data_IF_071389603960
#
_entry.id   IF_071389603960
#
_cell.length_a   1.000
_cell.length_b   1.000
_cell.length_c   1.000
_cell.angle_alpha   90.00
_cell.angle_beta   90.00
_cell.angle_gamma   90.00
#
_symmetry.space_group_name_H-M   'P 1'
#
loop_
_entity.id
_entity.type
_entity.pdbx_description
1 polymer ?
#
# COMPACT_ATOMS: atom_id res chain seq x y z
N UNK A 1 -26.84 36.45 15.83
CA UNK A 1 -27.17 34.84 15.25
C UNK A 1 -26.56 34.85 13.71
N UNK A 2 -25.76 34.06 13.44
CA UNK A 2 -25.31 34.30 11.85
C UNK A 2 -26.16 32.76 11.32
N UNK A 3 -26.71 33.03 10.33
CA UNK A 3 -27.65 32.28 9.64
C UNK A 3 -27.27 31.05 8.85
N UNK A 4 -28.35 29.86 9.19
CA UNK A 4 -27.51 28.51 9.18
C UNK A 4 -27.26 27.92 8.12
N UNK A 5 -28.00 29.12 7.03
CA UNK A 5 -28.03 28.26 5.59
C UNK A 5 -26.19 29.07 5.19
N UNK A 6 -26.17 30.23 5.45
CA UNK A 6 -25.35 31.10 5.02
C UNK A 6 -23.48 30.18 5.77
N UNK A 7 -23.80 30.12 6.98
CA UNK A 7 -22.80 29.16 8.17
C UNK A 7 -22.50 27.67 7.19
N UNK A 8 -23.20 27.74 6.43
CA UNK A 8 -23.35 25.87 6.09
C UNK A 8 -22.87 26.11 4.81
N UNK A 9 -23.45 26.48 3.80
CA UNK A 9 -22.36 27.50 2.41
C UNK A 9 -21.17 27.76 2.65
N UNK A 10 -20.77 28.33 3.71
CA UNK A 10 -19.44 29.15 4.32
C UNK A 10 -18.35 27.55 4.48
N UNK A 11 -19.15 27.36 5.23
CA UNK A 11 -18.25 25.72 5.58
C UNK A 11 -17.91 24.91 4.84
N UNK A 12 -18.99 24.15 3.62
CA UNK A 12 -18.80 23.89 2.75
C UNK A 12 -17.60 24.17 1.92
N UNK A 13 -17.67 25.48 1.48
CA UNK A 13 -17.07 26.61 1.12
C UNK A 13 -15.43 26.02 1.42
N UNK A 14 -15.10 26.47 2.54
CA UNK A 14 -14.01 26.43 3.34
C UNK A 14 -13.34 25.16 3.59
N UNK A 15 -14.40 23.96 3.65
CA UNK A 15 -13.80 22.66 3.55
C UNK A 15 -13.53 21.89 2.29
N UNK A 16 -14.11 22.65 1.30
CA UNK A 16 -13.34 22.44 -0.33
C UNK A 16 -12.24 23.06 -0.69
N UNK A 17 -11.95 24.11 -0.25
CA UNK A 17 -10.76 25.30 -0.46
C UNK A 17 -9.80 24.86 0.66
N UNK A 18 -9.76 24.05 1.73
CA UNK A 18 -8.68 23.40 2.57
C UNK A 18 -8.29 22.14 2.25
N UNK A 19 -9.59 21.51 1.70
CA UNK A 19 -9.44 19.97 1.58
C UNK A 19 -9.78 19.26 3.05
N UNK A 20 -10.04 20.11 3.66
CA UNK A 20 -10.31 19.47 5.05
C UNK A 20 -11.74 18.60 5.27
N UNK A 21 -12.09 18.07 6.30
CA UNK A 21 -13.42 17.49 6.62
C UNK A 21 -14.46 18.95 7.19
N UNK A 22 -15.78 18.41 6.50
CA UNK A 22 -16.98 19.63 6.36
C UNK A 22 -17.33 19.56 8.55
N UNK A 23 -16.92 19.03 9.21
CA UNK A 23 -17.06 19.27 10.64
C UNK A 23 -16.24 20.20 11.21
N UNK A 24 -14.83 19.32 10.67
CA UNK A 24 -13.71 19.59 11.46
C UNK A 24 -13.85 21.52 10.61
N UNK A 25 -14.00 21.54 9.58
CA UNK A 25 -14.22 23.25 9.18
C UNK A 25 -14.92 23.92 9.71
N UNK A 26 -16.23 23.66 10.34
CA UNK A 26 -17.20 23.77 10.78
C UNK A 26 -16.72 24.51 12.38
N UNK A 27 -15.89 23.26 12.85
CA UNK A 27 -15.86 23.71 14.66
C UNK A 27 -14.31 24.75 14.38
N UNK A 28 -13.66 24.74 13.29
CA UNK A 28 -12.32 25.57 13.11
C UNK A 28 -12.72 27.03 12.39
N UNK A 29 -14.13 27.26 11.61
CA UNK A 29 -14.75 28.61 11.40
C UNK A 29 -15.20 28.80 12.86
N UNK A 30 -15.88 27.90 14.35
CA UNK A 30 -16.17 29.15 15.05
C UNK A 30 -15.44 29.31 15.99
N UNK A 31 -14.45 28.16 16.27
CA UNK A 31 -13.25 28.83 16.83
C UNK A 31 -12.52 30.20 16.82
N UNK A 32 -12.54 30.28 15.63
CA UNK A 32 -12.13 32.07 14.88
C UNK A 32 -13.45 32.93 14.68
N UNK A 33 -14.42 32.94 15.57
CA UNK A 33 -15.60 33.39 14.98
C UNK A 33 -15.78 34.03 13.57
N UNK A 34 -16.14 32.79 12.73
CA UNK A 34 -16.04 32.84 11.72
C UNK A 34 -15.65 33.78 10.44
N UNK A 35 -13.74 33.78 11.19
CA UNK A 35 -13.32 34.95 10.11
C UNK A 35 -12.54 33.76 9.25
N UNK A 36 -12.89 34.20 7.85
CA UNK A 36 -12.13 33.20 7.01
C UNK A 36 -10.93 32.84 6.91
N UNK A 37 -10.28 34.53 7.33
CA UNK A 37 -8.84 34.77 6.59
C UNK A 37 -7.40 33.98 8.31
N UNK A 38 -8.88 34.10 9.33
CA UNK A 38 -7.49 33.45 10.34
C UNK A 38 -8.07 32.01 10.17
N UNK A 39 -8.93 31.97 10.05
CA UNK A 39 -9.40 29.96 9.68
C UNK A 39 -8.52 29.64 8.76
N UNK A 40 -8.36 30.39 8.08
CA UNK A 40 -7.53 29.66 6.79
C UNK A 40 -5.93 29.76 7.10
N UNK A 41 -5.62 30.96 7.78
CA UNK A 41 -3.83 31.20 8.59
C UNK A 41 -3.54 29.34 9.07
N UNK A 42 -4.28 29.81 10.25
CA UNK A 42 -4.44 28.05 11.23
C UNK A 42 -4.29 27.20 10.50
N UNK A 43 -5.11 26.92 9.69
CA UNK A 43 -4.91 25.62 8.78
C UNK A 43 -3.70 25.28 8.23
N UNK A 44 -3.21 26.26 7.57
CA UNK A 44 -2.19 26.31 6.84
C UNK A 44 -0.68 25.87 7.36
N UNK A 45 -0.92 27.07 8.72
CA UNK A 45 0.22 26.55 9.35
C UNK A 45 0.05 25.29 10.46
N UNK A 46 -0.69 24.50 10.82
CA UNK A 46 -0.81 23.36 10.85
C UNK A 46 -0.82 22.30 10.37
N UNK A 47 -0.85 22.63 8.65
CA UNK A 47 -0.65 21.76 8.20
C UNK A 47 1.35 22.00 7.26
N UNK A 48 1.93 23.01 7.51
CA UNK A 48 3.48 22.83 7.28
C UNK A 48 3.94 22.21 8.51
N UNK A 49 2.99 22.41 9.56
CA UNK A 49 3.66 21.77 11.06
C UNK A 49 3.78 20.42 10.98
N UNK A 50 2.85 19.68 10.77
CA UNK A 50 2.43 18.64 10.45
C UNK A 50 3.35 17.44 8.97
N UNK A 51 3.77 18.28 8.30
CA UNK A 51 4.47 18.07 7.22
C UNK A 51 5.57 18.16 7.38
N UNK A 52 6.36 19.15 8.51
CA UNK A 52 7.73 19.05 9.03
C UNK A 52 7.97 18.23 9.77
N UNK A 53 7.36 17.30 11.07
CA UNK A 53 7.43 15.98 11.46
C UNK A 53 7.12 14.71 10.70
N UNK A 54 6.03 14.85 9.84
CA UNK A 54 6.14 13.76 8.63
C UNK A 54 8.06 13.90 7.88
N UNK A 55 8.27 14.83 7.45
CA UNK A 55 10.17 14.73 7.04
C UNK A 55 11.04 14.26 8.36
N UNK A 56 10.57 14.68 9.22
CA UNK A 56 11.41 14.49 10.07
C UNK A 56 11.35 13.01 10.66
N UNK A 57 10.15 12.38 10.49
CA UNK A 57 9.93 10.88 11.03
C UNK A 57 10.18 9.99 9.67
N UNK A 58 10.46 10.46 8.46
CA UNK A 58 10.97 9.86 7.48
C UNK A 58 12.31 9.47 7.32
N UNK A 59 13.11 10.58 8.06
CA UNK A 59 14.54 10.78 8.42
C UNK A 59 15.07 9.39 9.26
N UNK A 60 14.03 9.27 10.41
CA UNK A 60 14.38 8.00 11.68
C UNK A 60 14.09 6.97 10.77
N UNK A 61 12.73 6.47 9.67
CA UNK A 61 13.05 5.12 9.22
C UNK A 61 13.69 4.34 8.46
N UNK A 62 14.78 5.50 7.86
CA UNK A 62 16.31 5.20 6.65
C UNK A 62 17.34 4.61 7.69
N UNK A 63 17.29 4.14 8.91
CA UNK A 63 18.17 3.87 10.24
C UNK A 63 17.87 2.31 9.82
N UNK A 64 16.75 1.30 9.12
CA UNK A 64 16.48 -0.16 9.61
C UNK A 64 15.99 -0.33 8.56
N UNK A 65 16.23 -0.13 6.96
CA UNK A 65 15.49 -0.75 5.76
C UNK A 65 16.27 -2.28 5.66
N UNK A 66 15.09 -2.84 6.04
CA UNK A 66 14.93 -4.40 6.36
C UNK A 66 14.94 -4.48 4.88
N UNK A 67 15.59 -4.56 3.85
CA UNK A 67 14.98 -4.50 2.06
C UNK A 67 14.30 -6.04 2.37
N UNK A 68 13.34 -5.96 1.61
CA UNK A 68 12.26 -6.98 1.06
C UNK A 68 12.89 -7.77 -0.07
N UNK A 69 13.19 -8.77 -0.32
CA UNK A 69 13.77 -9.47 -0.92
C UNK A 69 12.58 -10.68 -2.01
N UNK A 70 11.66 -10.06 -3.12
CA UNK A 70 11.00 -10.48 -3.92
C UNK A 70 11.26 -11.12 -4.80
N UNK A 71 10.64 -12.52 -5.23
CA UNK A 71 10.65 -13.45 -6.25
C UNK A 71 9.43 -13.14 -6.97
N UNK A 72 9.55 -12.74 -8.52
CA UNK A 72 8.15 -12.96 -9.27
C UNK A 72 8.23 -14.19 -10.88
N UNK A 73 7.88 -14.93 -10.74
CA UNK A 73 8.09 -15.34 -12.44
C UNK A 73 6.97 -16.20 -12.63
N UNK A 74 6.41 -15.86 -14.10
CA UNK A 74 5.64 -16.63 -14.81
C UNK A 74 6.27 -17.62 -15.25
N UNK A 75 5.46 -19.07 -15.31
CA UNK A 75 6.30 -20.51 -15.20
C UNK A 75 5.73 -21.34 -16.58
N UNK A 76 4.89 -20.37 -17.61
CA UNK A 76 4.44 -20.85 -18.41
C UNK A 76 3.89 -22.60 -18.51
N UNK A 77 3.10 -22.93 -17.45
CA UNK A 77 3.20 -24.40 -17.46
C UNK A 77 1.81 -24.54 -17.12
N UNK A 78 1.15 -23.86 -18.17
CA UNK A 78 -0.60 -23.76 -18.70
C UNK A 78 -0.13 -24.06 -20.20
N UNK A 79 0.70 -23.74 -20.94
CA UNK A 79 0.60 -24.30 -22.08
C UNK A 79 1.13 -25.52 -23.12
N UNK A 80 0.66 -26.65 -22.01
CA UNK A 80 1.09 -27.81 -22.83
C UNK A 80 -0.41 -29.26 -22.76
N UNK A 81 0.01 -30.10 -23.46
CA UNK A 81 -1.29 -30.92 -23.59
C UNK A 81 -0.26 -32.60 -23.00
N UNK A 82 -1.65 -32.75 -22.20
CA UNK A 82 -1.26 -33.58 -20.51
C UNK A 82 -0.52 -34.91 -20.36
N UNK A 83 0.00 -35.10 -21.86
CA UNK A 83 0.98 -36.64 -21.69
C UNK A 83 2.13 -37.03 -21.55
N UNK A 84 3.32 -36.59 -22.13
CA UNK A 84 4.56 -35.98 -21.87
C UNK A 84 5.04 -35.22 -21.10
N UNK A 85 3.89 -34.40 -20.37
CA UNK A 85 4.30 -33.49 -19.26
C UNK A 85 4.60 -33.65 -17.96
N UNK A 86 4.40 -34.64 -17.37
CA UNK A 86 5.05 -34.58 -15.84
C UNK A 86 5.86 -34.65 -15.87
N UNK A 87 6.84 -35.41 -16.18
CA UNK A 87 8.29 -35.18 -15.82
C UNK A 87 9.06 -33.91 -16.31
N UNK A 88 8.53 -32.92 -16.97
CA UNK A 88 9.18 -31.08 -17.63
C UNK A 88 8.21 -30.90 -16.41
N UNK A 89 6.84 -30.80 -16.16
CA UNK A 89 6.63 -29.75 -14.98
C UNK A 89 6.88 -30.12 -13.82
N UNK A 90 7.64 -31.32 -13.21
CA UNK A 90 8.73 -31.38 -12.56
C UNK A 90 9.89 -31.16 -12.63
N UNK A 91 10.55 -31.35 -13.61
CA UNK A 91 11.52 -30.52 -13.31
C UNK A 91 11.97 -29.38 -13.34
N UNK A 92 10.81 -28.65 -14.27
CA UNK A 92 10.44 -27.12 -14.07
C UNK A 92 9.90 -26.40 -12.46
N UNK A 93 9.72 -27.76 -11.69
CA UNK A 93 8.77 -27.09 -10.00
C UNK A 93 10.51 -27.31 -9.36
N UNK A 94 10.89 -28.00 -9.95
CA UNK A 94 12.48 -28.75 -9.38
C UNK A 94 13.40 -27.50 -9.29
N UNK A 95 13.33 -27.10 -10.33
CA UNK A 95 14.22 -25.80 -10.91
C UNK A 95 13.90 -24.34 -10.44
N UNK A 96 12.44 -24.78 -9.88
CA UNK A 96 12.20 -23.27 -9.17
C UNK A 96 12.51 -23.34 -7.63
N UNK A 97 12.38 -24.67 -7.06
CA UNK A 97 12.64 -24.81 -5.90
C UNK A 97 14.21 -24.54 -5.53
N UNK A 98 15.06 -24.89 -6.63
CA UNK A 98 15.96 -24.70 -6.07
C UNK A 98 16.75 -23.28 -6.09
N UNK A 99 16.19 -22.62 -6.87
CA UNK A 99 16.34 -20.66 -7.72
C UNK A 99 15.75 -20.30 -5.99
N UNK A 100 14.67 -20.97 -5.29
CA UNK A 100 13.77 -20.18 -4.19
C UNK A 100 14.61 -20.51 -2.91
N UNK A 101 15.56 -22.01 -2.89
CA UNK A 101 16.80 -22.26 -2.44
C UNK A 101 17.76 -21.51 -1.86
N UNK A 102 18.48 -20.92 -3.08
CA UNK A 102 19.40 -19.61 -3.21
C UNK A 102 19.20 -19.03 -2.66
N UNK A 103 18.00 -18.49 -3.71
CA UNK A 103 17.55 -16.95 -3.30
C UNK A 103 16.98 -16.26 -2.08
N UNK A 104 16.41 -17.43 -1.49
CA UNK A 104 15.74 -17.00 -0.16
C UNK A 104 14.76 -15.59 -0.20
N UNK A 105 14.23 -15.52 -1.09
CA UNK A 105 13.06 -14.47 -1.44
C UNK A 105 12.08 -14.51 0.16
N UNK A 106 11.82 -13.63 0.39
CA UNK A 106 10.82 -12.81 1.80
C UNK A 106 9.41 -13.32 0.92
N UNK A 107 8.79 -12.99 -0.45
CA UNK A 107 7.86 -13.36 -1.17
C UNK A 107 7.98 -14.00 -2.17
N UNK A 108 6.93 -14.98 -3.01
CA UNK A 108 7.18 -15.94 -4.10
C UNK A 108 5.61 -14.84 -5.01
N UNK A 109 5.78 -14.79 -5.86
CA UNK A 109 4.87 -14.63 -6.93
C UNK A 109 4.99 -15.16 -8.27
N UNK A 110 3.87 -16.36 -8.20
CA UNK A 110 4.11 -17.26 -9.76
C UNK A 110 2.74 -17.39 -10.12
N UNK A 111 2.87 -16.99 -11.47
CA UNK A 111 1.50 -16.98 -12.63
C UNK A 111 1.83 -17.99 -13.41
N UNK A 112 0.38 -18.62 -14.23
CA UNK A 112 0.27 -19.35 -14.72
C UNK A 112 1.42 -20.87 -14.28
N UNK A 113 1.17 -20.89 -13.25
CA UNK A 113 1.14 -22.28 -12.53
C UNK A 113 -0.09 -23.30 -12.70
N UNK A 114 0.60 -24.44 -13.77
CA UNK A 114 -0.29 -26.05 -13.15
C UNK A 114 -0.93 -26.40 -12.27
N UNK A 115 -1.63 -27.05 -12.36
CA UNK A 115 -1.69 -27.46 -10.79
C UNK A 115 -0.96 -28.72 -10.08
N UNK A 116 -0.88 -29.30 -11.18
CA UNK A 116 0.98 -30.14 -10.52
C UNK A 116 2.18 -29.63 -10.41
N UNK A 117 2.44 -28.63 -10.46
CA UNK A 117 3.56 -28.07 -10.36
C UNK A 117 3.04 -27.17 -9.10
N UNK A 118 2.03 -26.67 -8.69
CA UNK A 118 2.13 -25.90 -7.86
C UNK A 118 1.77 -26.42 -6.32
N UNK A 119 1.19 -27.87 -6.76
CA UNK A 119 1.29 -29.04 -5.42
C UNK A 119 2.65 -29.39 -4.91
N UNK A 120 3.86 -29.52 -5.86
CA UNK A 120 4.90 -29.77 -5.83
C UNK A 120 5.67 -28.43 -4.97
N UNK A 121 5.74 -27.14 -5.41
CA UNK A 121 5.92 -25.99 -4.86
C UNK A 121 5.58 -25.68 -3.98
N UNK A 122 4.27 -25.85 -3.28
CA UNK A 122 4.11 -25.78 -2.14
C UNK A 122 4.05 -26.75 -1.00
N UNK A 123 4.10 -28.01 -1.39
CA UNK A 123 3.85 -29.09 -0.69
C UNK A 123 5.97 -29.09 0.16
N UNK A 124 6.92 -28.42 -0.87
CA UNK A 124 8.43 -28.00 -0.70
C UNK A 124 8.53 -27.01 0.53
N UNK A 125 7.83 -25.78 -0.10
CA UNK A 125 7.76 -24.91 0.82
C UNK A 125 7.00 -25.43 2.44
N UNK A 126 6.58 -25.89 2.11
CA UNK A 126 5.95 -26.25 3.44
C UNK A 126 6.13 -27.05 4.29
N UNK A 127 7.57 -27.77 3.81
CA UNK A 127 8.63 -29.04 4.57
C UNK A 127 9.65 -28.11 4.98
N UNK A 128 10.12 -26.53 4.61
CA UNK A 128 10.86 -25.74 5.07
C UNK A 128 10.35 -25.19 6.22
N UNK A 129 9.24 -24.76 7.06
CA UNK A 129 8.64 -24.36 8.00
C UNK A 129 7.76 -25.50 9.18
#
# INVERSE_FOLDING_TARGET
PFNAEISSKLSTAFAKATGIDIEFAIQLLKDHGWNIDQALKATYEAKEHAQSIISTKENWKKTNEKYLKIFSWNTDTTDCDEIELNDLIEQRAETIIEILLREKPDVILLQQVGTVALTLIITYLSSLY
#
